data_IF_135028889670
#
_entry.id   IF_135028889670
#
_cell.length_a   1.000
_cell.length_b   1.000
_cell.length_c   1.000
_cell.angle_alpha   90.00
_cell.angle_beta   90.00
_cell.angle_gamma   90.00
#
_symmetry.space_group_name_H-M   'P 1'
#
loop_
_entity.id
_entity.type
_entity.pdbx_description
1 polymer ?
#
# COMPACT_ATOMS: atom_id res chain seq x y z
N UNK A 1 -14.47 -24.50 2.93
CA UNK A 1 -14.15 -22.86 2.06
C UNK A 1 -13.33 -22.07 2.68
N UNK A 2 -12.07 -22.38 3.11
CA UNK A 2 -11.91 -21.88 4.53
C UNK A 2 -10.37 -21.35 4.54
N UNK A 3 -9.42 -21.88 3.70
CA UNK A 3 -7.79 -21.91 3.80
C UNK A 3 -8.38 -20.73 3.01
N UNK A 4 -8.37 -20.56 1.74
CA UNK A 4 -8.27 -19.22 0.71
C UNK A 4 -8.36 -18.03 1.20
N UNK A 5 -9.35 -18.07 2.50
CA UNK A 5 -9.62 -16.45 3.24
C UNK A 5 -8.81 -16.30 4.75
N UNK A 6 -8.18 -16.84 5.05
CA UNK A 6 -7.33 -16.75 5.72
C UNK A 6 -5.46 -16.32 4.97
N UNK A 7 -5.22 -16.73 4.38
CA UNK A 7 -4.34 -16.48 3.04
C UNK A 7 -4.64 -14.96 3.15
N UNK A 8 -5.48 -14.40 2.84
CA UNK A 8 -5.90 -13.14 2.76
C UNK A 8 -5.06 -11.75 3.93
N UNK A 9 -5.57 -12.67 5.18
CA UNK A 9 -4.94 -11.47 6.44
C UNK A 9 -3.64 -11.12 5.77
N UNK A 10 -2.64 -12.08 5.47
CA UNK A 10 -1.38 -11.44 4.59
C UNK A 10 -1.33 -10.16 3.95
N UNK A 11 -2.71 -9.38 3.61
CA UNK A 11 -2.77 -8.57 2.65
C UNK A 11 -2.68 -7.16 3.57
N UNK A 12 -3.11 -7.55 4.50
CA UNK A 12 -2.18 -6.28 5.63
C UNK A 12 -1.82 -5.81 6.24
N UNK A 13 -0.52 -6.76 6.23
CA UNK A 13 0.90 -6.15 6.01
C UNK A 13 1.44 -5.37 5.77
N UNK A 14 1.13 -5.05 4.44
CA UNK A 14 1.43 -3.83 3.90
C UNK A 14 1.20 -2.33 4.01
N UNK A 15 -0.23 -2.52 4.29
CA UNK A 15 -0.97 -1.10 4.66
C UNK A 15 -0.72 -0.80 6.48
N UNK A 16 -0.66 -2.06 7.31
CA UNK A 16 -0.42 -1.68 8.09
C UNK A 16 0.91 -0.98 8.83
N UNK A 17 1.50 -1.39 8.00
CA UNK A 17 3.58 -1.15 8.04
C UNK A 17 3.39 0.60 7.13
N UNK A 18 2.86 0.71 5.84
CA UNK A 18 2.67 1.84 5.74
C UNK A 18 2.06 3.55 6.47
N UNK A 19 1.20 2.66 7.22
CA UNK A 19 0.03 3.70 8.37
C UNK A 19 0.96 3.61 9.62
N UNK A 20 2.00 2.60 9.70
CA UNK A 20 2.97 3.29 10.70
C UNK A 20 4.27 4.00 10.27
N UNK A 21 4.37 3.78 9.10
CA UNK A 21 5.04 5.12 8.51
C UNK A 21 4.81 6.75 8.22
N UNK A 22 3.12 6.65 7.89
CA UNK A 22 2.46 8.03 8.17
C UNK A 22 2.52 8.71 9.44
N UNK A 23 2.21 7.36 11.14
CA UNK A 23 2.70 8.44 12.29
C UNK A 23 3.74 8.78 12.73
N UNK A 24 5.37 7.98 12.10
CA UNK A 24 6.06 8.25 11.94
C UNK A 24 6.87 9.72 11.51
N UNK A 25 6.21 10.04 10.15
CA UNK A 25 6.24 11.06 9.26
C UNK A 25 5.42 12.26 9.98
N UNK A 26 4.36 11.86 10.58
CA UNK A 26 3.63 12.88 11.28
C UNK A 26 4.18 13.66 12.48
N UNK A 27 4.98 12.37 13.09
CA UNK A 27 5.80 12.72 14.51
C UNK A 27 7.04 13.96 13.78
N UNK A 28 7.46 13.24 13.02
CA UNK A 28 8.72 14.17 12.64
C UNK A 28 8.43 15.49 12.17
N UNK A 29 7.46 15.44 11.51
CA UNK A 29 6.65 17.00 10.95
C UNK A 29 6.37 18.13 12.35
N UNK A 30 5.89 17.63 13.25
CA UNK A 30 5.69 17.69 14.33
C UNK A 30 6.62 18.51 15.37
N UNK A 31 7.51 17.91 15.17
CA UNK A 31 8.98 18.23 16.10
C UNK A 31 9.85 19.60 15.47
N UNK A 32 9.13 19.87 13.83
CA UNK A 32 9.62 20.95 13.55
C UNK A 32 8.87 22.09 14.24
N UNK A 33 9.10 23.61 14.25
CA UNK A 33 8.96 24.57 15.69
C UNK A 33 7.79 25.49 14.58
N UNK A 34 6.82 24.78 13.76
CA UNK A 34 5.71 25.45 13.46
C UNK A 34 4.62 25.07 14.06
N UNK A 35 3.74 25.92 14.78
CA UNK A 35 2.65 25.37 15.20
C UNK A 35 1.58 24.92 14.44
N UNK A 36 1.26 23.78 14.24
CA UNK A 36 0.45 22.51 13.33
C UNK A 36 0.66 22.98 12.31
N UNK A 37 1.47 21.86 11.61
CA UNK A 37 1.57 21.87 10.27
C UNK A 37 0.45 20.88 9.81
N UNK A 38 -0.64 21.69 8.73
CA UNK A 38 -1.96 20.65 8.40
C UNK A 38 -0.94 19.26 7.76
N UNK A 39 -0.09 19.50 6.88
CA UNK A 39 0.61 17.91 6.62
C UNK A 39 0.28 16.88 7.84
N UNK A 40 0.81 17.11 9.10
CA UNK A 40 0.98 16.39 10.09
C UNK A 40 -0.66 15.92 10.65
N UNK A 41 -1.36 16.35 10.69
CA UNK A 41 -3.31 16.05 10.56
C UNK A 41 -3.55 15.04 9.60
N UNK A 42 -3.00 15.11 8.18
CA UNK A 42 -3.00 14.54 7.53
C UNK A 42 -2.32 12.94 7.28
N UNK A 43 -1.46 13.02 7.34
CA UNK A 43 -0.81 12.30 7.58
C UNK A 43 -0.70 11.13 9.29
N UNK A 44 -1.47 11.71 10.02
CA UNK A 44 -1.44 10.82 11.36
C UNK A 44 -3.44 10.54 10.77
N UNK A 45 -4.14 11.23 9.63
CA UNK A 45 -5.64 10.68 9.07
C UNK A 45 -5.11 9.68 8.28
N UNK A 46 -4.14 9.50 7.45
CA UNK A 46 -4.07 8.26 6.52
C UNK A 46 -3.26 6.90 7.31
N UNK A 47 -2.50 7.10 8.63
CA UNK A 47 -1.95 6.33 9.54
C UNK A 47 -3.25 5.87 10.24
N UNK A 48 -4.13 6.68 10.51
CA UNK A 48 -5.70 5.90 11.13
C UNK A 48 -5.99 5.15 10.15
N UNK A 49 -6.31 5.55 8.77
CA UNK A 49 -6.82 4.76 7.82
C UNK A 49 -6.38 3.79 7.42
N UNK A 50 -4.87 3.54 7.66
CA UNK A 50 -4.53 2.72 7.26
C UNK A 50 -3.70 1.34 8.11
N UNK A 51 -3.66 1.94 9.41
CA UNK A 51 -3.72 0.75 10.72
C UNK A 51 -5.02 0.46 11.33
N UNK A 52 -5.87 1.51 11.37
CA UNK A 52 -7.04 0.89 11.94
C UNK A 52 -8.33 0.85 10.91
N UNK A 53 -8.80 1.73 10.40
CA UNK A 53 -10.13 1.12 9.90
C UNK A 53 -9.84 0.68 8.44
N UNK A 54 -8.91 0.31 8.05
CA UNK A 54 -9.02 -0.68 6.69
C UNK A 54 -9.00 -1.95 7.65
N UNK A 55 -8.04 -2.02 7.95
CA UNK A 55 -8.19 -3.30 8.70
C UNK A 55 -9.28 -3.65 9.16
N UNK A 56 -10.10 -2.97 10.30
CA UNK A 56 -11.59 -3.46 10.63
C UNK A 56 -12.47 -3.61 9.38
N UNK A 57 -12.26 -2.78 8.68
CA UNK A 57 -13.33 -3.31 7.63
C UNK A 57 -12.98 -4.26 6.84
N UNK A 58 -12.13 -4.83 7.08
CA UNK A 58 -11.73 -5.82 6.65
C UNK A 58 -11.89 -7.43 7.18
N UNK A 59 -11.58 -7.05 8.39
CA UNK A 59 -12.15 -8.31 9.61
C UNK A 59 -13.81 -8.29 9.62
N UNK A 60 -14.35 -6.56 9.31
CA UNK A 60 -15.58 -7.11 9.63
C UNK A 60 -16.30 -7.75 8.27
N UNK A 61 -15.54 -7.56 6.84
CA UNK A 61 -16.23 -8.20 5.88
C UNK A 61 -16.38 -9.83 5.52
N UNK A 62 -14.91 -10.11 6.44
CA UNK A 62 -15.03 -11.64 6.67
C UNK A 62 -15.81 -12.17 7.38
N UNK A 63 -15.88 -11.45 8.85
CA UNK A 63 -16.77 -11.90 9.50
C UNK A 63 -18.20 -12.11 9.48
N UNK A 64 -19.08 -10.86 8.12
CA UNK A 64 -20.01 -10.86 7.85
C UNK A 64 -20.88 -11.84 7.14
N UNK A 65 -19.75 -12.25 6.10
CA UNK A 65 -19.73 -12.68 5.08
C UNK A 65 -19.67 -14.47 5.49
N UNK A 66 -18.81 -14.79 6.42
CA UNK A 66 -19.07 -16.23 7.00
C UNK A 66 -20.43 -16.57 8.25
N UNK A 67 -20.31 -15.63 8.54
CA UNK A 67 -21.50 -15.80 9.47
C UNK A 67 -23.16 -15.38 8.47
N UNK A 68 -22.91 -15.16 7.31
CA UNK A 68 -23.91 -14.28 6.67
C UNK A 68 -24.98 -13.70 7.62
N UNK A 69 -24.66 -12.54 8.32
CA UNK A 69 -24.64 -11.89 9.29
C UNK A 69 -26.04 -10.73 8.43
N UNK A 70 -26.09 -10.56 7.17
CA UNK A 70 -26.62 -10.27 6.59
C UNK A 70 -26.74 -9.99 5.52
N UNK A 71 -28.08 -11.38 5.62
CA UNK A 71 -28.68 -11.97 3.89
C UNK A 71 -28.99 -11.27 3.17
N UNK A 72 -29.55 -10.50 3.29
CA UNK A 72 -30.35 -9.01 2.41
C UNK A 72 -29.33 -8.30 1.20
N UNK A 73 -28.34 -8.25 1.81
CA UNK A 73 -27.08 -7.49 1.70
C UNK A 73 -25.91 -8.82 1.31
N UNK A 74 -26.07 -9.22 1.03
CA UNK A 74 -24.65 -10.70 0.78
C UNK A 74 -24.18 -10.25 -0.66
N UNK A 75 -25.23 -9.52 -1.59
CA UNK A 75 -24.37 -9.03 -2.90
C UNK A 75 -23.18 -8.00 -2.69
N UNK A 76 -23.70 -7.00 -1.88
CA UNK A 76 -23.06 -5.61 -1.51
C UNK A 76 -22.29 -5.59 -0.92
N UNK A 77 -22.09 -6.94 0.29
CA UNK A 77 -20.77 -6.64 1.12
C UNK A 77 -20.04 -7.65 0.07
N UNK A 78 -19.94 -8.42 -0.93
CA UNK A 78 -19.81 -9.22 -1.31
C UNK A 78 -18.67 -8.38 -2.37
N UNK A 79 -19.11 -7.36 -2.85
CA UNK A 79 -18.77 -6.34 -4.12
C UNK A 79 -17.65 -5.48 -3.06
N UNK A 80 -18.33 -5.23 -0.99
CA UNK A 80 -16.80 -4.41 -0.60
C UNK A 80 -15.64 -5.32 -0.58
N UNK A 81 -16.12 -6.83 -0.33
CA UNK A 81 -15.12 -7.79 0.22
C UNK A 81 -13.78 -7.35 -1.25
N UNK A 82 -14.51 -7.71 -2.15
CA UNK A 82 -14.01 -7.75 -3.72
C UNK A 82 -12.81 -6.26 -3.67
N UNK A 83 -13.35 -5.52 -3.86
CA UNK A 83 -13.19 -4.18 -3.59
C UNK A 83 -12.07 -4.24 -2.83
N UNK A 84 -11.98 -4.68 -1.57
CA UNK A 84 -10.81 -4.41 0.00
C UNK A 84 -9.77 -5.06 -1.06
N UNK A 85 -10.18 -6.24 -1.34
CA UNK A 85 -9.21 -7.20 -1.50
C UNK A 85 -7.84 -6.86 -2.59
N UNK A 86 -9.04 -6.20 -3.98
CA UNK A 86 -8.29 -5.36 -5.13
C UNK A 86 -7.33 -4.69 -4.71
N UNK A 87 -8.13 -3.62 -3.73
CA UNK A 87 -7.40 -2.40 -3.13
C UNK A 87 -5.70 -2.85 -2.40
N UNK A 88 -6.17 -4.19 -1.83
CA UNK A 88 -4.96 -4.71 -0.70
C UNK A 88 -4.50 -5.51 -1.85
N UNK A 89 -4.49 -6.07 -3.29
CA UNK A 89 -3.48 -6.58 -4.13
C UNK A 89 -3.10 -5.66 -5.00
N UNK A 90 -3.85 -5.19 -6.06
CA UNK A 90 -3.16 -4.31 -7.01
C UNK A 90 -2.64 -3.02 -6.37
N UNK A 91 -3.12 -2.30 -5.28
CA UNK A 91 -2.73 -1.55 -4.90
C UNK A 91 -1.70 -1.43 -3.70
N UNK A 92 -1.53 -2.70 -3.49
CA UNK A 92 0.21 -2.99 -2.71
C UNK A 92 1.60 -2.09 -3.36
N UNK A 93 1.34 -1.81 -5.20
CA UNK A 93 2.73 -1.39 -5.28
C UNK A 93 2.45 0.42 -4.78
N UNK A 94 1.12 1.11 -5.51
CA UNK A 94 1.09 2.71 -4.92
C UNK A 94 1.46 2.85 -3.32
N UNK A 95 1.26 1.76 -2.27
CA UNK A 95 1.31 1.65 -0.65
C UNK A 95 2.64 1.48 -0.87
N UNK A 96 3.46 0.55 -1.46
CA UNK A 96 4.73 0.69 -1.49
C UNK A 96 5.80 1.91 -1.30
N UNK A 97 5.44 2.91 -2.49
CA UNK A 97 5.81 4.05 -3.19
C UNK A 97 5.60 5.13 -2.68
N UNK A 98 4.13 4.86 -2.20
CA UNK A 98 3.91 6.07 -0.83
C UNK A 98 5.27 5.68 0.49
N UNK A 99 5.36 4.72 0.82
CA UNK A 99 6.10 3.96 1.96
C UNK A 99 7.92 4.44 1.76
N UNK A 100 8.12 4.38 0.56
CA UNK A 100 9.55 4.63 -0.14
C UNK A 100 9.95 5.80 -0.40
N UNK A 101 8.66 7.12 -1.03
CA UNK A 101 9.15 8.47 -0.98
C UNK A 101 8.50 8.65 0.54
N UNK A 102 7.78 8.53 1.39
CA UNK A 102 7.68 9.50 3.03
C UNK A 102 9.19 8.79 3.46
N UNK A 103 9.72 7.53 3.48
CA UNK A 103 11.18 7.31 3.89
C UNK A 103 12.16 7.97 3.04
N UNK A 104 12.05 8.05 1.97
CA UNK A 104 13.29 9.03 1.37
C UNK A 104 13.34 10.48 2.03
N UNK A 105 12.31 10.67 2.19
CA UNK A 105 11.64 12.57 2.75
C UNK A 105 12.28 12.45 4.34
N UNK A 106 12.30 11.71 4.91
CA UNK A 106 12.68 11.31 6.30
C UNK A 106 14.12 11.02 6.54
N UNK A 107 14.84 10.25 5.62
CA UNK A 107 16.11 10.22 5.23
C UNK A 107 16.91 11.10 4.87
N UNK A 108 16.56 11.90 3.74
CA UNK A 108 16.48 13.12 3.21
C UNK A 108 17.24 14.74 4.79
N UNK A 109 16.01 14.38 5.33
CA UNK A 109 15.86 15.06 6.38
C UNK A 109 16.56 15.01 7.81
N UNK A 110 17.21 13.73 7.99
CA UNK A 110 17.88 13.72 9.06
C UNK A 110 19.57 12.97 8.67
N UNK A 111 19.71 13.01 7.35
CA UNK A 111 20.90 12.67 6.76
C UNK A 111 21.44 11.31 6.85
N UNK A 112 20.22 10.33 6.65
CA UNK A 112 20.36 8.91 7.57
C UNK A 112 21.00 8.33 6.51
N UNK A 113 21.37 7.00 6.51
CA UNK A 113 21.61 6.20 5.32
C UNK A 113 20.95 5.93 4.46
N UNK A 114 20.96 5.94 3.40
CA UNK A 114 19.86 5.02 1.91
C UNK A 114 19.70 3.90 2.21
N UNK A 115 20.58 2.90 3.33
CA UNK A 115 20.11 1.55 3.27
C UNK A 115 18.48 1.27 4.07
N UNK A 116 17.94 2.56 4.86
CA UNK A 116 16.98 2.60 6.26
C UNK A 116 15.53 3.10 5.02
N UNK A 117 16.18 2.99 3.61
CA UNK A 117 15.15 3.34 2.68
C UNK A 117 14.68 1.80 1.89
N UNK A 118 16.02 1.62 1.22
CA UNK A 118 16.06 0.26 0.32
C UNK A 118 16.07 -1.28 0.87
N UNK A 119 16.03 -1.71 2.09
CA UNK A 119 16.28 -2.42 3.18
C UNK A 119 14.08 -3.02 3.14
N UNK A 120 13.75 -2.10 3.23
CA UNK A 120 12.37 -1.90 3.19
C UNK A 120 11.57 -2.00 2.18
N UNK A 121 12.46 -1.33 1.01
CA UNK A 121 11.52 -1.39 -0.53
C UNK A 121 12.12 -2.69 -0.71
N UNK A 122 13.03 -3.02 -0.44
CA UNK A 122 13.09 -4.82 -1.02
C UNK A 122 12.64 -5.78 -0.01
N UNK A 123 12.32 -5.84 1.06
CA UNK A 123 11.54 -6.58 1.75
C UNK A 123 10.18 -6.41 1.37
N UNK A 124 9.60 -5.42 1.13
CA UNK A 124 7.93 -5.51 1.14
C UNK A 124 7.91 -5.67 -0.46
N UNK A 125 8.81 -5.10 -1.47
CA UNK A 125 8.98 -5.30 -3.02
C UNK A 125 8.67 -6.79 -2.99
N UNK A 126 9.30 -7.55 -2.62
CA UNK A 126 9.78 -9.22 -2.87
C UNK A 126 8.19 -9.90 -2.15
N UNK A 127 7.85 -9.26 -0.75
CA UNK A 127 6.90 -9.98 -0.33
C UNK A 127 5.43 -9.72 -1.06
N UNK A 128 5.23 -7.99 -2.05
CA UNK A 128 3.94 -8.20 -2.69
C UNK A 128 4.42 -8.84 -4.18
N UNK A 129 5.46 -9.39 -4.55
CA UNK A 129 6.20 -10.00 -5.80
C UNK A 129 5.50 -11.43 -5.65
N UNK A 130 6.38 -12.06 -4.51
CA UNK A 130 5.65 -13.36 -3.58
C UNK A 130 4.17 -13.59 -3.89
N UNK A 131 3.35 -12.51 -3.40
CA UNK A 131 1.85 -12.51 -3.05
C UNK A 131 1.27 -12.48 -4.50
N UNK A 132 2.04 -11.80 -5.65
CA UNK A 132 1.34 -11.61 -6.61
C UNK A 132 1.59 -13.02 -7.41
N UNK A 133 3.41 -13.64 -7.39
CA UNK A 133 3.41 -15.03 -7.65
C UNK A 133 2.70 -16.55 -7.42
N UNK A 134 1.81 -15.66 -6.44
CA UNK A 134 0.69 -16.75 -5.68
C UNK A 134 -0.33 -16.79 -6.64
N UNK A 135 -0.82 -15.14 -6.78
CA UNK A 135 -2.86 -15.23 -7.11
C UNK A 135 -2.69 -15.29 -8.75
N UNK A 136 -1.48 -14.60 -9.49
CA UNK A 136 -1.49 -14.27 -10.98
C UNK A 136 -1.40 -15.02 -11.72
N UNK A 137 -2.01 -14.38 -13.13
CA UNK A 137 -1.40 -15.43 -13.92
C UNK A 137 -0.28 -14.96 -14.55
N UNK A 138 0.60 -16.64 -15.12
CA UNK A 138 1.42 -16.87 -15.43
C UNK A 138 2.40 -15.29 -15.90
N UNK A 139 2.15 -14.63 -17.21
CA UNK A 139 2.68 -13.67 -17.52
C UNK A 139 2.71 -12.41 -16.93
N UNK A 140 1.68 -12.55 -16.34
CA UNK A 140 1.96 -10.93 -15.16
C UNK A 140 2.76 -11.01 -14.08
N UNK A 141 2.83 -12.10 -13.45
CA UNK A 141 3.86 -12.68 -12.24
C UNK A 141 5.69 -11.82 -12.57
N UNK A 142 5.75 -12.35 -13.57
CA UNK A 142 7.49 -11.44 -14.31
C UNK A 142 7.18 -9.82 -14.60
N UNK A 143 5.98 -9.19 -14.90
CA UNK A 143 6.26 -8.26 -14.94
C UNK A 143 6.33 -7.47 -13.41
N UNK A 144 5.48 -7.59 -12.61
CA UNK A 144 5.67 -7.51 -11.20
C UNK A 144 7.56 -7.10 -10.82
N UNK A 145 8.25 -8.47 -11.17
CA UNK A 145 9.40 -8.71 -10.42
C UNK A 145 10.50 -8.15 -11.35
N UNK A 146 9.80 -8.18 -12.43
CA UNK A 146 10.80 -6.98 -13.49
C UNK A 146 10.71 -5.54 -13.25
N UNK A 147 9.77 -4.82 -12.93
CA UNK A 147 9.68 -3.66 -12.72
C UNK A 147 9.89 -3.68 -11.20
N UNK A 148 9.81 -4.08 -10.34
CA UNK A 148 10.59 -4.07 -8.96
C UNK A 148 11.79 -3.49 -8.76
N UNK A 149 12.55 -4.81 -9.74
CA UNK A 149 14.04 -4.75 -9.66
C UNK A 149 14.45 -3.64 -10.73
N UNK A 150 14.00 -3.16 -11.88
CA UNK A 150 14.56 -2.08 -12.93
C UNK A 150 14.40 -1.05 -12.05
N UNK A 151 13.09 -0.72 -11.06
CA UNK A 151 13.18 0.32 -10.34
C UNK A 151 14.52 0.74 -9.27
N UNK A 152 14.46 -0.73 -8.74
CA UNK A 152 15.46 -0.62 -8.06
C UNK A 152 17.18 -0.21 -8.55
N UNK A 153 17.53 -0.83 -9.32
CA UNK A 153 18.47 -0.43 -9.88
C UNK A 153 19.01 0.42 -10.93
N UNK A 154 17.74 1.60 -11.20
CA UNK A 154 18.00 2.66 -11.73
C UNK A 154 18.05 3.58 -10.55
N UNK A 155 17.15 3.44 -9.50
CA UNK A 155 17.49 4.26 -8.36
C UNK A 155 18.34 4.50 -7.52
N UNK A 156 18.85 2.91 -7.05
CA UNK A 156 19.90 3.00 -6.44
C UNK A 156 21.49 4.35 -6.29
N UNK A 157 21.47 4.48 -7.26
CA UNK A 157 22.56 5.18 -7.85
C UNK A 157 22.27 6.88 -7.54
N UNK A 158 20.76 7.20 -7.73
CA UNK A 158 20.07 8.27 -7.58
C UNK A 158 20.27 9.18 -6.54
N UNK A 159 19.74 10.36 -6.19
CA UNK A 159 19.66 11.45 -5.23
C UNK A 159 18.64 10.73 -4.33
N UNK A 160 18.59 11.18 -3.36
CA UNK A 160 17.50 10.45 -2.65
C UNK A 160 16.27 11.54 -2.57
N UNK A 161 16.45 12.69 -3.09
CA UNK A 161 15.81 13.55 -3.43
C UNK A 161 14.91 13.41 -4.81
N UNK A 162 15.59 12.91 -5.93
CA UNK A 162 15.08 12.83 -7.06
C UNK A 162 14.42 11.04 -6.78
N UNK A 163 14.82 10.12 -5.58
CA UNK A 163 14.09 8.83 -4.92
C UNK A 163 12.15 9.38 -4.44
N UNK A 164 12.30 10.09 -3.78
CA UNK A 164 11.39 10.84 -3.42
C UNK A 164 10.32 11.32 -5.04
N UNK A 165 10.97 11.85 -5.30
CA UNK A 165 9.80 12.71 -6.28
C UNK A 165 9.10 11.70 -7.19
N UNK A 166 10.30 10.66 -7.61
CA UNK A 166 9.66 9.40 -8.63
C UNK A 166 8.62 8.81 -8.04
N UNK A 167 8.98 8.21 -6.90
CA UNK A 167 8.04 7.41 -6.27
C UNK A 167 6.79 8.12 -6.08
N UNK A 168 6.52 9.13 -5.23
CA UNK A 168 5.57 10.07 -5.38
C UNK A 168 4.90 10.36 -6.82
N UNK A 169 5.42 10.24 -8.01
CA UNK A 169 4.61 10.32 -9.21
C UNK A 169 4.20 8.94 -9.81
N UNK A 170 5.03 8.01 -8.97
CA UNK A 170 4.89 6.44 -9.58
C UNK A 170 3.15 6.14 -8.38
N UNK A 171 3.29 6.43 -7.35
CA UNK A 171 2.05 6.05 -6.37
C UNK A 171 1.22 7.19 -7.46
N UNK A 172 1.84 8.78 -7.24
CA UNK A 172 -0.02 9.13 -7.89
C UNK A 172 -0.71 8.11 -9.40
N UNK A 173 0.74 8.03 -9.92
CA UNK A 173 0.09 7.07 -11.23
C UNK A 173 -0.45 5.71 -11.42
N UNK A 174 0.44 5.06 -10.72
CA UNK A 174 -0.24 3.66 -10.11
C UNK A 174 -1.85 4.14 -9.66
N UNK A 175 -2.03 4.74 -8.39
CA UNK A 175 -3.36 4.67 -7.98
C UNK A 175 -4.17 5.19 -8.91
N UNK A 176 -4.06 6.48 -9.98
CA UNK A 176 -5.17 6.81 -10.98
C UNK A 176 -4.93 5.41 -11.70
N UNK A 177 -4.24 4.93 -12.20
CA UNK A 177 -4.19 3.52 -13.14
C UNK A 177 -5.08 2.84 -12.75
N UNK A 178 -5.08 1.88 -11.39
CA UNK A 178 -5.39 0.96 -10.36
C UNK A 178 -7.27 1.86 -10.76
N UNK A 179 -7.49 2.65 -10.32
CA UNK A 179 -8.81 3.14 -10.30
C UNK A 179 -9.75 3.24 -11.55
N UNK A 180 -8.92 3.75 -12.61
CA UNK A 180 -9.38 4.01 -14.16
C UNK A 180 -9.59 2.31 -14.51
N UNK A 181 -8.78 1.24 -14.53
CA UNK A 181 -8.61 0.08 -14.19
C UNK A 181 -9.64 -0.92 -13.81
N UNK A 182 -10.06 -0.15 -12.42
CA UNK A 182 -10.89 -0.81 -11.63
C UNK A 182 -12.68 -0.62 -12.25
N UNK A 183 -12.61 0.86 -12.32
CA UNK A 183 -14.08 1.38 -12.98
C UNK A 183 -14.17 0.30 -14.18
N UNK A 184 -13.08 0.41 -14.96
CA UNK A 184 -13.58 -0.71 -16.54
C UNK A 184 -13.56 -1.68 -16.17
N UNK A 185 -13.08 -2.55 -15.40
CA UNK A 185 -13.68 -3.98 -14.92
C UNK A 185 -15.12 -4.23 -14.65
N UNK A 186 -15.28 -3.06 -13.20
CA UNK A 186 -16.74 -3.04 -13.19
C UNK A 186 -17.58 -2.98 -14.16
N UNK A 187 -17.54 -2.12 -14.88
CA UNK A 187 -18.48 -1.74 -16.19
C UNK A 187 -18.53 -2.73 -17.19
N UNK A 188 -17.48 -3.92 -17.25
CA UNK A 188 -17.77 -5.24 -18.11
C UNK A 188 -18.70 -5.88 -17.20
N UNK A 189 -18.96 -6.27 -16.28
CA UNK A 189 -19.24 -7.56 -15.59
C UNK A 189 -20.32 -6.85 -15.31
#
# INVERSE_FOLDING_TARGET
>A
MESYRYQQLAYLIVPILLGIEFFLCAKDERKGKEAAPVGSYLLDFFGFIFVALIPAMFFFTIWAVEYKAFPLQGNTLARIDRYGVLFFFFGAWWQVYVFAALRARRIRLKNDSKWLLWAPYLMLGSFISLLILWVSPWNMKWVSVIWFTALFALMIKASVKTTEKVFWFLAGFTFFAENVLFVWLESVV
#
